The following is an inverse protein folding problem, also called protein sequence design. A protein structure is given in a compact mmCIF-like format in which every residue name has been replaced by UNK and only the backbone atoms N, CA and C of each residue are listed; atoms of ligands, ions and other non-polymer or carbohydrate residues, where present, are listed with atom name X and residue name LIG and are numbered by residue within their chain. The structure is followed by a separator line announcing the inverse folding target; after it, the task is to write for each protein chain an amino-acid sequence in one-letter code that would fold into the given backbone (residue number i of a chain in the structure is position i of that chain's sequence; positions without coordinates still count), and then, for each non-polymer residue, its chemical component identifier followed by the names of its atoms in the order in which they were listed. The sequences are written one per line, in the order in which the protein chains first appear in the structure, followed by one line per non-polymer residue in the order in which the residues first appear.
data_IF_121032140943
#
_entry.id   IF_121032140943
#
_cell.length_a   1.000
_cell.length_b   1.000
_cell.length_c   1.000
_cell.angle_alpha   90.00
_cell.angle_beta   90.00
_cell.angle_gamma   90.00
#
_symmetry.space_group_name_H-M   'P 1'
#
loop_
_entity.id
_entity.type
_entity.pdbx_description
1 polymer ?
#
# COMPACT_ATOMS: atom_id res chain seq x y z
N UNK A 1 13.81 -33.57 -17.09
CA UNK A 1 14.96 -33.53 -16.08
C UNK A 1 14.63 -33.53 -14.84
N UNK A 2 15.47 -34.19 -13.98
CA UNK A 2 15.33 -34.11 -12.56
C UNK A 2 16.40 -33.44 -12.54
N UNK A 3 15.63 -32.58 -11.25
CA UNK A 3 16.42 -31.71 -10.38
C UNK A 3 18.00 -32.37 -9.80
N UNK A 4 19.16 -31.65 -10.06
CA UNK A 4 20.25 -32.37 -9.14
C UNK A 4 20.59 -31.97 -7.64
N UNK A 5 20.14 -32.85 -7.21
CA UNK A 5 19.63 -32.62 -5.77
C UNK A 5 20.85 -32.46 -4.65
N UNK A 6 22.02 -33.06 -5.33
CA UNK A 6 23.71 -32.32 -4.84
C UNK A 6 23.64 -30.60 -4.87
N UNK A 7 23.38 -30.72 -6.39
CA UNK A 7 23.37 -28.72 -6.76
C UNK A 7 22.48 -28.05 -5.71
N UNK A 8 21.15 -28.86 -5.41
CA UNK A 8 20.57 -27.81 -4.73
C UNK A 8 20.97 -28.10 -3.41
N UNK A 9 21.37 -29.10 -2.47
CA UNK A 9 22.01 -28.87 -1.51
C UNK A 9 22.58 -27.96 -1.36
N UNK A 10 23.80 -28.00 -1.93
CA UNK A 10 24.67 -26.66 -2.21
C UNK A 10 24.09 -25.70 -2.10
N UNK A 11 23.12 -25.03 -2.75
CA UNK A 11 22.32 -23.53 -3.02
C UNK A 11 21.67 -23.35 -1.77
N UNK A 12 21.10 -24.64 -1.38
CA UNK A 12 20.29 -24.02 0.23
C UNK A 12 20.81 -24.00 1.22
N UNK A 13 22.54 -24.42 1.64
CA UNK A 13 23.14 -24.97 2.15
C UNK A 13 23.35 -24.04 3.73
N UNK A 14 23.63 -22.52 3.43
CA UNK A 14 23.83 -21.41 3.96
C UNK A 14 22.71 -20.53 4.57
N UNK A 15 21.75 -20.82 3.77
CA UNK A 15 20.45 -20.01 4.26
C UNK A 15 19.19 -20.92 5.06
N UNK A 16 19.07 -22.17 4.87
CA UNK A 16 17.81 -23.14 5.41
C UNK A 16 18.71 -23.32 6.39
N UNK A 17 17.72 -23.76 7.51
CA UNK A 17 17.89 -24.62 9.05
C UNK A 17 17.54 -25.92 8.68
N UNK A 18 16.13 -26.03 7.94
CA UNK A 18 15.89 -27.91 7.88
C UNK A 18 16.03 -27.97 6.33
N UNK A 19 17.36 -28.07 5.98
CA UNK A 19 17.53 -28.39 4.90
C UNK A 19 16.84 -29.63 3.81
N UNK A 20 17.37 -30.68 4.62
CA UNK A 20 16.44 -32.21 3.97
C UNK A 20 15.13 -32.39 3.61
N UNK A 21 14.35 -31.58 4.50
CA UNK A 21 12.88 -31.23 4.73
C UNK A 21 12.73 -30.52 3.10
N UNK A 22 13.05 -29.27 3.57
CA UNK A 22 13.53 -28.06 1.85
C UNK A 22 13.65 -29.09 0.84
N UNK A 23 14.56 -29.90 0.42
CA UNK A 23 14.88 -30.33 -0.58
C UNK A 23 13.89 -31.31 -1.04
N UNK A 24 13.53 -32.46 0.21
CA UNK A 24 12.53 -33.32 -0.20
C UNK A 24 11.46 -32.47 -0.60
N UNK A 25 10.83 -31.39 -0.30
CA UNK A 25 9.60 -30.94 -0.59
C UNK A 25 10.18 -30.56 -1.80
N UNK A 26 10.59 -29.99 -2.47
CA UNK A 26 11.22 -29.58 -3.78
C UNK A 26 11.06 -30.63 -4.84
N UNK A 27 11.89 -31.57 -4.52
CA UNK A 27 12.44 -32.86 -5.37
C UNK A 27 11.07 -33.00 -6.01
N UNK A 28 9.98 -33.44 -4.93
CA UNK A 28 8.71 -34.32 -5.16
C UNK A 28 7.62 -32.89 -5.68
N UNK A 29 7.98 -31.58 -6.33
CA UNK A 29 7.38 -30.96 -6.57
C UNK A 29 8.19 -30.97 -7.78
N UNK A 30 9.02 -30.41 -7.93
CA UNK A 30 9.47 -30.72 -9.34
C UNK A 30 9.50 -32.14 -10.14
N UNK A 31 10.01 -32.76 -9.74
CA UNK A 31 9.70 -34.26 -10.26
C UNK A 31 7.78 -34.35 -10.85
N UNK A 32 6.79 -33.71 -10.06
CA UNK A 32 5.31 -33.48 -10.13
C UNK A 32 5.34 -32.54 -11.58
N UNK A 33 5.22 -31.06 -11.31
CA UNK A 33 5.49 -30.35 -11.81
C UNK A 33 6.50 -29.82 -12.77
N UNK A 34 7.29 -30.67 -13.77
CA UNK A 34 8.48 -30.26 -14.55
C UNK A 34 8.86 -28.59 -14.85
N UNK A 35 7.70 -27.84 -15.10
CA UNK A 35 8.04 -26.27 -15.24
C UNK A 35 8.07 -25.80 -14.25
N UNK A 36 8.47 -25.90 -12.94
CA UNK A 36 8.49 -25.62 -11.71
C UNK A 36 10.12 -25.67 -11.60
N UNK A 37 11.12 -24.93 -11.56
CA UNK A 37 11.85 -24.72 -11.32
C UNK A 37 12.91 -24.03 -10.46
N UNK A 38 13.69 -24.70 -9.15
CA UNK A 38 14.45 -23.82 -8.24
C UNK A 38 15.24 -23.15 -8.27
N UNK A 39 15.11 -21.92 -7.90
CA UNK A 39 16.17 -20.76 -8.28
C UNK A 39 16.43 -19.88 -6.55
N UNK A 40 17.96 -19.27 -6.39
CA UNK A 40 17.66 -18.71 -5.64
C UNK A 40 18.08 -16.97 -6.30
N UNK A 41 17.13 -16.59 -5.64
CA UNK A 41 16.75 -15.10 -5.85
C UNK A 41 16.84 -14.01 -4.72
N UNK A 42 16.67 -12.78 -5.26
CA UNK A 42 16.83 -11.57 -4.26
C UNK A 42 15.16 -11.35 -3.87
N UNK A 43 14.80 -11.73 -2.37
CA UNK A 43 13.34 -11.46 -2.07
C UNK A 43 13.64 -10.06 -1.43
N UNK A 44 12.38 -8.94 -1.65
CA UNK A 44 12.46 -8.03 -0.53
C UNK A 44 11.65 -8.06 -0.14
N UNK A 45 11.68 -8.07 1.24
CA UNK A 45 10.90 -8.44 2.48
C UNK A 45 9.54 -6.81 2.40
N UNK A 46 8.38 -6.56 3.01
CA UNK A 46 7.41 -5.78 3.41
C UNK A 46 8.68 -4.46 3.80
N UNK A 47 9.67 -4.34 4.84
CA UNK A 47 10.27 -3.91 5.52
C UNK A 47 11.68 -2.88 4.26
N UNK A 48 11.38 -3.80 2.66
CA UNK A 48 12.50 -2.83 1.84
C UNK A 48 13.62 -3.81 2.08
N UNK A 49 14.23 -4.43 2.70
CA UNK A 49 15.25 -5.47 2.89
C UNK A 49 15.18 -6.01 2.09
N UNK A 50 16.27 -6.58 1.43
CA UNK A 50 16.49 -7.73 0.26
C UNK A 50 16.96 -8.49 0.84
N UNK A 51 16.87 -10.05 0.69
CA UNK A 51 17.21 -11.09 1.50
C UNK A 51 17.55 -12.20 0.35
N UNK A 52 18.72 -13.24 0.24
CA UNK A 52 18.87 -14.09 -0.84
C UNK A 52 17.51 -15.25 -0.03
N UNK A 53 16.60 -15.88 -0.87
CA UNK A 53 15.92 -17.08 -0.54
C UNK A 53 15.45 -17.70 -1.85
N UNK A 54 15.51 -19.12 -1.31
CA UNK A 54 14.92 -20.05 -2.64
C UNK A 54 13.26 -19.69 -3.09
N UNK A 55 13.19 -19.86 -4.37
CA UNK A 55 12.19 -19.65 -4.97
C UNK A 55 11.78 -20.54 -5.92
N UNK A 56 10.45 -21.41 -6.19
CA UNK A 56 10.22 -22.55 -7.16
C UNK A 56 9.18 -20.79 -8.37
N UNK A 57 9.65 -21.21 -9.58
CA UNK A 57 9.12 -20.45 -10.71
C UNK A 57 8.64 -20.95 -12.02
N UNK A 58 7.98 -21.05 -12.66
CA UNK A 58 7.19 -21.64 -13.82
C UNK A 58 5.89 -21.64 -13.65
N UNK A 59 5.52 -22.73 -14.71
CA UNK A 59 4.01 -22.24 -14.58
C UNK A 59 3.15 -23.70 -14.13
N UNK A 60 2.10 -23.72 -13.87
CA UNK A 60 1.05 -24.93 -13.01
C UNK A 60 -0.33 -24.73 -14.55
N UNK A 61 -0.39 -26.11 -14.36
CA UNK A 61 -1.86 -26.12 -15.57
C UNK A 61 -3.07 -26.07 -14.76
N UNK A 62 -3.92 -25.00 -15.53
CA UNK A 62 -5.09 -25.17 -14.66
C UNK A 62 -6.10 -25.09 -15.61
N UNK A 63 -7.56 -26.06 -15.68
CA UNK A 63 -8.96 -25.98 -16.44
C UNK A 63 -9.43 -24.59 -16.03
N UNK A 64 -9.99 -24.33 -17.23
CA UNK A 64 -10.84 -23.46 -16.97
C UNK A 64 -11.38 -23.51 -18.42
N UNK A 65 -12.83 -23.28 -17.61
CA UNK A 65 -13.57 -23.03 -18.95
C UNK A 65 -14.21 -24.13 -19.97
N UNK A 66 -13.30 -25.41 -19.93
CA UNK A 66 -12.78 -26.58 -20.62
C UNK A 66 -11.58 -26.32 -21.50
N UNK A 67 -10.69 -25.71 -20.97
CA UNK A 67 -9.29 -25.31 -21.64
C UNK A 67 -8.30 -25.38 -20.75
N UNK A 68 -6.83 -25.70 -20.86
CA UNK A 68 -6.43 -25.96 -20.05
C UNK A 68 -5.22 -24.65 -20.36
N UNK A 69 -4.87 -23.95 -19.38
CA UNK A 69 -3.79 -22.76 -19.09
C UNK A 69 -2.75 -22.95 -18.41
N UNK A 70 -1.52 -22.61 -18.55
CA UNK A 70 -0.41 -22.70 -17.70
C UNK A 70 0.23 -21.50 -17.33
N UNK A 71 -0.51 -21.14 -15.82
CA UNK A 71 -0.75 -20.18 -15.18
C UNK A 71 1.03 -19.75 -14.43
N UNK A 72 1.70 -19.12 -14.63
CA UNK A 72 3.17 -18.57 -14.22
C UNK A 72 2.91 -17.85 -12.55
N UNK A 73 3.42 -18.91 -12.13
CA UNK A 73 3.57 -19.00 -10.49
C UNK A 73 4.79 -18.96 -10.10
N UNK A 74 5.18 -18.34 -8.78
CA UNK A 74 6.46 -18.38 -7.70
C UNK A 74 5.72 -18.41 -6.47
N UNK A 75 7.19 -19.34 -6.33
CA UNK A 75 6.52 -19.87 -4.58
C UNK A 75 7.66 -19.34 -4.17
N UNK A 76 7.60 -18.51 -2.91
CA UNK A 76 9.27 -18.38 -2.54
C UNK A 76 8.98 -19.17 -1.09
N UNK A 77 10.15 -19.42 -0.80
CA UNK A 77 10.20 -20.54 0.58
C UNK A 77 11.27 -19.45 1.42
N UNK A 78 10.74 -19.67 2.87
CA UNK A 78 11.38 -18.73 3.62
C UNK A 78 12.50 -19.69 4.07
N UNK A 79 13.27 -19.16 4.78
CA UNK A 79 14.66 -19.91 5.70
C UNK A 79 14.17 -20.74 7.01
N UNK A 80 13.09 -20.90 7.21
CA UNK A 80 12.43 -21.78 8.38
C UNK A 80 11.46 -22.51 8.09
N UNK A 81 11.36 -22.59 6.18
CA UNK A 81 10.51 -23.82 5.57
C UNK A 81 10.87 -25.15 5.79
N UNK A 82 9.99 -26.20 6.32
CA UNK A 82 8.86 -26.09 6.14
C UNK A 82 8.09 -25.66 6.93
N UNK A 83 8.43 -24.80 8.31
CA UNK A 83 7.58 -24.75 9.68
C UNK A 83 6.56 -23.79 9.26
N UNK A 84 7.08 -22.56 8.41
CA UNK A 84 6.32 -21.63 7.92
C UNK A 84 6.43 -21.14 6.42
N UNK A 85 4.57 -21.08 6.26
CA UNK A 85 4.32 -20.76 4.85
C UNK A 85 5.20 -20.20 3.78
N UNK A 86 5.37 -20.63 3.03
CA UNK A 86 5.88 -20.46 1.39
C UNK A 86 5.22 -18.51 1.33
N UNK A 87 5.72 -17.78 0.64
CA UNK A 87 4.94 -16.81 0.00
C UNK A 87 4.84 -17.03 -1.64
N UNK A 88 3.61 -17.04 -1.76
CA UNK A 88 3.18 -17.34 -2.91
C UNK A 88 2.71 -15.92 -3.94
N UNK A 89 3.23 -15.80 -4.98
CA UNK A 89 2.42 -14.63 -6.54
C UNK A 89 2.52 -15.61 -7.55
N UNK A 90 1.34 -14.91 -8.34
CA UNK A 90 1.45 -14.84 -9.64
C UNK A 90 2.72 -13.80 -10.36
N UNK A 91 3.18 -14.21 -11.45
CA UNK A 91 4.09 -14.14 -12.54
C UNK A 91 3.46 -13.29 -14.04
N UNK A 92 2.47 -12.43 -14.39
CA UNK A 92 2.41 -12.16 -15.27
C UNK A 92 3.23 -12.45 -16.44
N UNK A 93 3.18 -12.41 -17.64
CA UNK A 93 4.34 -12.21 -18.81
C UNK A 93 3.56 -11.30 -19.89
N UNK A 94 4.78 -10.48 -20.50
CA UNK A 94 4.61 -9.31 -21.28
C UNK A 94 2.85 -9.20 -21.31
N UNK A 95 2.54 -10.22 -22.49
CA UNK A 95 0.78 -10.26 -22.89
C UNK A 95 0.17 -10.80 -22.05
N UNK A 96 0.19 -10.80 -20.27
CA UNK A 96 -0.81 -10.83 -19.61
C UNK A 96 -0.84 -10.05 -18.56
N UNK A 97 -2.59 -9.91 -17.80
CA UNK A 97 -2.58 -8.58 -16.93
C UNK A 97 -2.90 -9.61 -15.34
N UNK A 98 -2.79 -8.91 -14.26
CA UNK A 98 -3.08 -9.68 -12.81
C UNK A 98 -4.93 -9.21 -12.58
N UNK A 99 -5.82 -10.45 -12.61
CA UNK A 99 -7.20 -10.03 -12.38
C UNK A 99 -6.57 -10.13 -10.52
N UNK A 100 -7.17 -8.84 -9.89
CA UNK A 100 -7.44 -9.01 -8.98
C UNK A 100 -8.50 -9.60 -8.18
N UNK A 101 -8.74 -10.25 -7.39
CA UNK A 101 -9.86 -10.98 -6.56
C UNK A 101 -9.63 -11.20 -5.31
N UNK A 102 -10.32 -12.30 -4.74
CA UNK A 102 -10.44 -12.73 -3.20
C UNK A 102 -9.51 -13.11 -2.91
N UNK A 103 -8.66 -13.80 -3.83
CA UNK A 103 -7.36 -15.02 -3.68
C UNK A 103 -5.50 -14.36 -4.23
N UNK A 104 -6.41 -12.94 -4.22
CA UNK A 104 -4.90 -12.26 -5.52
C UNK A 104 -4.95 -10.97 -5.60
N UNK A 105 -3.58 -10.31 -5.07
CA UNK A 105 -3.78 -8.78 -5.05
C UNK A 105 -3.45 -8.27 -6.18
N UNK A 106 -3.52 -6.53 -6.36
CA UNK A 106 -3.14 -6.18 -7.18
C UNK A 106 -1.41 -6.25 -7.34
N UNK A 107 -0.46 -6.63 -7.02
CA UNK A 107 0.62 -7.42 -7.29
C UNK A 107 0.98 -8.79 -7.40
N UNK A 108 -0.46 -9.01 -7.49
CA UNK A 108 -0.06 -10.45 -7.70
C UNK A 108 0.21 -11.68 -6.62
N UNK A 109 -0.07 -11.24 -5.47
CA UNK A 109 0.38 -12.09 -4.33
C UNK A 109 -0.94 -12.49 -3.99
N UNK A 110 -0.38 -14.04 -3.27
CA UNK A 110 -1.69 -15.31 -3.90
C UNK A 110 -2.15 -15.35 -2.11
N UNK A 111 -3.66 -15.23 -2.14
CA UNK A 111 -3.50 -15.66 -0.64
C UNK A 111 -4.59 -16.88 -0.36
N UNK A 112 -4.48 -17.77 0.08
CA UNK A 112 -5.40 -19.10 0.04
C UNK A 112 -5.44 -19.38 2.04
N UNK A 113 -6.39 -19.89 2.23
CA UNK A 113 -6.79 -20.32 3.47
C UNK A 113 -5.92 -21.16 3.99
N UNK A 114 -5.43 -22.23 3.12
CA UNK A 114 -4.73 -23.31 2.82
C UNK A 114 -3.55 -22.69 4.02
N UNK A 115 -2.76 -21.38 3.14
CA UNK A 115 -1.44 -20.60 3.91
C UNK A 115 -2.06 -20.12 4.84
N UNK A 116 -2.74 -19.76 5.51
CA UNK A 116 -3.28 -19.41 6.59
C UNK A 116 -3.25 -19.95 7.90
N UNK A 117 -3.75 -21.56 7.34
CA UNK A 117 -3.34 -22.65 7.81
C UNK A 117 -2.33 -23.66 8.29
N UNK A 118 -1.49 -22.98 7.41
CA UNK A 118 -0.01 -24.03 7.34
C UNK A 118 0.70 -24.30 8.36
N UNK A 119 0.75 -25.96 8.71
CA UNK A 119 1.17 -26.46 9.45
C UNK A 119 2.39 -27.87 9.24
N UNK A 120 3.25 -27.76 9.70
CA UNK A 120 4.20 -29.13 9.29
C UNK A 120 3.52 -29.82 10.68
N UNK A 121 3.97 -31.41 10.03
CA UNK A 121 3.69 -31.85 9.04
C UNK A 121 2.36 -32.03 7.97
N UNK A 122 0.88 -31.64 8.11
CA UNK A 122 0.28 -31.85 7.62
C UNK A 122 0.10 -31.02 6.27
N UNK A 123 0.45 -29.51 5.82
CA UNK A 123 0.82 -29.18 5.17
C UNK A 123 2.22 -29.44 3.79
N UNK A 124 2.20 -29.43 3.16
CA UNK A 124 2.90 -29.67 1.88
C UNK A 124 2.98 -28.92 0.84
N UNK A 125 4.13 -28.54 0.12
CA UNK A 125 3.88 -27.89 -1.08
C UNK A 125 2.84 -28.49 -2.57
N UNK A 126 2.96 -29.95 -2.18
CA UNK A 126 2.19 -30.20 -3.18
C UNK A 126 0.60 -30.07 -3.44
N UNK A 127 0.15 -30.54 -2.21
CA UNK A 127 -1.16 -29.86 -1.92
C UNK A 127 -1.50 -28.39 -2.12
N UNK A 128 -0.39 -27.76 -1.71
CA UNK A 128 -0.54 -26.03 -1.56
C UNK A 128 -1.06 -26.11 -3.06
N UNK A 129 0.25 -26.12 -4.17
CA UNK A 129 -0.10 -26.24 -5.88
C UNK A 129 -1.56 -26.92 -6.13
N UNK A 130 -2.04 -28.17 -5.31
CA UNK A 130 -3.44 -28.60 -6.16
C UNK A 130 -4.52 -27.01 -5.29
N UNK A 131 -4.56 -26.95 -4.79
CA UNK A 131 -5.53 -25.78 -3.96
C UNK A 131 -5.14 -24.38 -4.98
N UNK A 132 -4.12 -24.74 -5.23
CA UNK A 132 -4.13 -23.13 -6.37
C UNK A 132 -4.61 -23.66 -7.26
N UNK A 133 -4.30 -24.83 -7.95
CA UNK A 133 -5.07 -25.26 -9.24
C UNK A 133 -6.46 -24.98 -9.06
N UNK A 134 -7.39 -25.48 -8.37
CA UNK A 134 -8.84 -25.14 -7.95
C UNK A 134 -9.56 -23.91 -8.00
N UNK A 135 -8.92 -23.13 -7.19
CA UNK A 135 -8.79 -21.91 -6.84
C UNK A 135 -8.79 -21.25 -8.19
N UNK A 136 -7.82 -21.31 -9.12
CA UNK A 136 -7.32 -20.56 -10.20
C UNK A 136 -8.31 -20.81 -11.36
N UNK A 137 -9.18 -22.53 -11.16
CA UNK A 137 -9.80 -23.15 -12.00
C UNK A 137 -11.50 -23.01 -11.86
N UNK A 138 -11.40 -21.85 -10.68
CA UNK A 138 -13.26 -21.51 -10.41
C UNK A 138 -12.79 -19.95 -10.89
N UNK A 139 -12.08 -19.06 -10.68
CA UNK A 139 -11.67 -17.77 -10.74
C UNK A 139 -9.99 -17.55 -11.30
N UNK A 140 -9.43 -17.84 -12.77
CA UNK A 140 -8.17 -17.12 -13.00
C UNK A 140 -7.42 -15.58 -12.62
N UNK A 141 -6.23 -16.40 -12.19
CA UNK A 141 -5.76 -15.08 -11.58
C UNK A 141 -4.72 -14.08 -12.52
N UNK A 142 -5.04 -14.00 -13.52
CA UNK A 142 -4.48 -13.49 -15.06
C UNK A 142 -5.46 -13.96 -16.47
N UNK A 143 -5.37 -12.46 -17.46
CA UNK A 143 -6.14 -12.63 -18.24
C UNK A 143 -4.86 -11.86 -19.54
N UNK A 144 -5.23 -12.36 -20.74
CA UNK A 144 -4.27 -12.00 -21.71
C UNK A 144 -5.12 -10.60 -22.06
N UNK A 145 -4.01 -9.90 -22.30
CA UNK A 145 -4.16 -8.58 -22.97
C UNK A 145 -4.86 -8.69 -24.32
N UNK A 146 -6.38 -7.78 -23.89
CA UNK A 146 -7.02 -7.27 -25.08
C UNK A 146 -5.64 -7.06 -26.01
N UNK A 147 -6.17 -7.93 -27.90
CA UNK A 147 -5.56 -7.21 -28.47
C UNK A 147 -6.00 -6.22 -29.36
N UNK A 148 -5.48 -5.51 -29.61
CA UNK A 148 -6.20 -4.01 -29.95
C UNK A 148 -6.28 -4.74 -31.55
N UNK A 149 -7.72 -5.02 -32.00
CA UNK A 149 -7.85 -5.21 -33.51
C UNK A 149 -8.29 -3.92 -34.21
N UNK A 150 -7.90 -3.35 -35.11
CA UNK A 150 -8.11 -2.67 -36.07
C UNK A 150 -9.36 -3.40 -37.06
N UNK A 151 -10.68 -2.55 -36.47
CA UNK A 151 -11.87 -2.83 -37.82
C UNK A 151 -11.36 -2.49 -39.40
N UNK A 152 -12.14 -3.67 -40.12
CA UNK A 152 -11.84 -3.53 -41.60
C UNK A 152 -10.92 -3.65 -42.42
N UNK A 153 -10.89 -4.65 -43.26
CA UNK A 153 -11.65 -4.43 -44.85
C UNK A 153 -12.10 -5.69 -45.62
N UNK A 154 -12.90 -6.20 -45.97
CA UNK A 154 -13.15 -7.12 -47.06
C UNK A 154 -11.99 -7.09 -48.04
N UNK A 155 -11.99 -8.92 -48.20
CA UNK A 155 -11.54 -9.49 -49.40
C UNK A 155 -10.33 -9.23 -50.86
N UNK A 156 -9.28 -9.59 -51.15
CA UNK A 156 -9.12 -9.77 -52.59
C UNK A 156 -7.42 -8.97 -52.77
N UNK A 157 -6.52 -9.55 -52.70
CA UNK A 157 -5.81 -10.48 -53.66
C UNK A 157 -4.59 -11.33 -53.08
N UNK A 158 -4.29 -11.98 -53.44
CA UNK A 158 -3.12 -13.11 -53.29
C UNK A 158 -2.15 -12.69 -53.64
N UNK A 159 -1.01 -11.92 -52.78
CA UNK A 159 0.26 -11.78 -52.77
C UNK A 159 0.83 -10.94 -51.53
N UNK A 160 1.07 -10.98 -49.99
CA UNK A 160 1.32 -9.52 -49.24
C UNK A 160 2.77 -9.80 -49.84
N UNK A 161 2.68 -8.64 -50.14
CA UNK A 161 4.06 -7.96 -50.96
C UNK A 161 4.93 -7.24 -49.44
N UNK A 162 5.76 -7.28 -49.27
CA UNK A 162 7.02 -7.06 -48.34
C UNK A 162 6.64 -5.58 -47.81
N UNK A 163 6.35 -4.62 -48.44
CA UNK A 163 6.08 -3.41 -48.14
C UNK A 163 4.43 -3.11 -47.09
N UNK A 164 3.43 -4.06 -47.50
CA UNK A 164 2.80 -4.39 -46.81
C UNK A 164 2.94 -4.93 -45.20
N UNK A 165 3.66 -5.77 -44.98
CA UNK A 165 4.74 -6.14 -43.90
C UNK A 165 5.24 -5.30 -43.55
N UNK A 166 6.29 -4.12 -44.07
CA UNK A 166 7.10 -3.50 -43.85
C UNK A 166 5.92 -2.35 -43.24
N UNK A 167 4.79 -1.98 -43.54
CA UNK A 167 3.72 -0.98 -42.93
C UNK A 167 3.24 -1.28 -41.97
N UNK A 168 3.43 -2.93 -41.83
CA UNK A 168 2.37 -3.11 -40.68
C UNK A 168 3.03 -3.21 -39.37
N UNK A 169 4.60 -3.70 -39.80
CA UNK A 169 5.15 -3.70 -38.29
C UNK A 169 5.78 -2.13 -38.28
N UNK A 170 5.43 -1.13 -39.00
CA UNK A 170 6.35 -0.10 -38.50
C UNK A 170 5.07 0.74 -38.02
N UNK A 171 3.94 0.59 -38.56
CA UNK A 171 2.57 1.15 -37.93
C UNK A 171 2.51 0.04 -36.49
N UNK A 172 2.86 -1.23 -36.37
CA UNK A 172 2.63 -1.38 -35.04
C UNK A 172 3.77 -0.76 -34.07
N UNK A 173 4.65 -0.88 -34.53
CA UNK A 173 5.88 -0.21 -33.54
C UNK A 173 5.39 1.11 -32.90
N UNK A 174 5.16 1.95 -34.77
CA UNK A 174 4.75 3.12 -33.76
C UNK A 174 3.08 3.57 -33.12
N UNK A 175 2.65 3.06 -32.97
CA UNK A 175 1.48 2.44 -31.93
C UNK A 175 1.58 1.91 -30.46
N UNK A 176 2.82 0.86 -30.50
CA UNK A 176 3.59 0.13 -29.73
C UNK A 176 3.97 1.71 -28.58
N UNK A 177 5.13 2.48 -29.49
CA UNK A 177 5.74 3.66 -28.92
C UNK A 177 4.48 4.55 -27.93
N UNK A 178 4.11 4.81 -28.71
CA UNK A 178 2.92 5.64 -28.57
C UNK A 178 2.13 5.10 -27.60
N UNK A 179 1.71 3.95 -27.27
CA UNK A 179 0.94 3.42 -26.36
C UNK A 179 1.86 3.07 -24.69
N UNK A 180 3.03 3.23 -25.03
CA UNK A 180 4.01 3.23 -23.58
C UNK A 180 3.88 4.95 -23.49
N UNK A 181 4.00 5.73 -24.17
CA UNK A 181 4.43 6.76 -23.67
C UNK A 181 3.08 7.24 -23.23
N UNK A 182 2.13 6.94 -24.03
CA UNK A 182 0.95 8.14 -23.33
C UNK A 182 0.50 7.04 -21.77
N UNK A 183 0.34 5.65 -21.52
CA UNK A 183 0.74 4.82 -19.99
C UNK A 183 1.44 5.67 -18.95
N UNK A 184 2.31 5.99 -19.31
CA UNK A 184 3.42 7.07 -18.88
C UNK A 184 2.97 8.57 -18.21
N UNK A 185 2.34 9.30 -19.27
CA UNK A 185 2.04 10.33 -19.88
C UNK A 185 0.77 10.33 -18.37
N UNK A 186 -0.48 9.41 -18.89
CA UNK A 186 -1.99 8.81 -18.14
C UNK A 186 -1.02 9.03 -16.65
N UNK A 187 -0.26 8.24 -15.93
CA UNK A 187 0.07 7.50 -14.71
C UNK A 187 1.05 9.03 -14.23
N UNK A 188 1.66 9.65 -15.08
CA UNK A 188 2.17 11.43 -14.18
C UNK A 188 1.04 12.14 -13.88
N UNK A 189 0.32 12.24 -14.61
CA UNK A 189 -1.26 13.14 -14.98
C UNK A 189 -2.09 12.63 -13.94
N UNK A 190 -2.04 11.46 -13.54
CA UNK A 190 -3.15 10.78 -12.43
C UNK A 190 -1.82 10.77 -11.27
N UNK A 191 -1.11 10.81 -10.67
CA UNK A 191 0.15 11.19 -9.77
C UNK A 191 -0.15 13.26 -9.98
N UNK A 192 -0.18 13.79 -10.44
CA UNK A 192 -0.24 15.36 -10.32
C UNK A 192 -1.14 15.53 -9.84
N UNK A 193 -2.81 15.06 -10.44
CA UNK A 193 -4.13 15.06 -10.11
C UNK A 193 -4.22 14.80 -8.60
N UNK A 194 -3.41 13.33 -8.11
CA UNK A 194 -3.53 13.38 -6.61
C UNK A 194 -2.48 14.19 -5.86
N UNK A 195 -1.68 14.74 -6.13
CA UNK A 195 -0.78 15.54 -5.51
C UNK A 195 -1.51 16.89 -5.34
N UNK A 196 -2.08 17.44 -6.30
CA UNK A 196 -3.22 18.42 -6.25
C UNK A 196 -4.22 18.64 -5.19
N UNK A 197 -4.86 17.33 -5.40
CA UNK A 197 -5.89 17.26 -4.53
C UNK A 197 -5.44 17.18 -2.93
N UNK A 198 -4.72 16.75 -2.73
CA UNK A 198 -3.64 16.77 -1.44
C UNK A 198 -3.69 18.43 -0.95
N UNK A 199 -3.19 18.60 -1.77
CA UNK A 199 -2.09 20.39 -1.79
C UNK A 199 -3.69 20.81 -1.88
N UNK A 200 -4.77 21.04 -2.03
CA UNK A 200 -5.91 21.64 -2.10
C UNK A 200 -6.31 21.07 -0.45
N UNK A 201 -6.62 19.79 -0.02
CA UNK A 201 -7.04 19.33 1.04
C UNK A 201 -6.21 20.45 2.20
N UNK A 202 -5.32 20.01 1.81
CA UNK A 202 -3.78 20.76 3.22
C UNK A 202 -4.39 22.34 3.21
N UNK A 203 -4.21 22.85 2.19
CA UNK A 203 -5.01 24.45 2.41
C UNK A 203 -6.36 25.04 2.69
N UNK A 204 -6.74 23.77 2.85
CA UNK A 204 -8.35 23.99 3.23
C UNK A 204 -7.89 23.74 4.90
N UNK A 205 -7.41 22.63 5.11
CA UNK A 205 -7.07 22.31 6.47
C UNK A 205 -6.06 23.66 7.24
N UNK A 206 -5.24 24.04 6.79
CA UNK A 206 -4.51 25.09 7.14
C UNK A 206 -5.48 26.35 7.38
N UNK A 207 -6.43 26.77 6.71
CA UNK A 207 -7.78 27.89 6.20
C UNK A 207 -8.20 27.31 7.94
N UNK A 208 -8.85 26.17 8.39
CA UNK A 208 -9.20 25.87 9.07
C UNK A 208 -8.83 25.83 10.48
N UNK A 209 -7.54 25.29 10.62
CA UNK A 209 -6.66 25.77 11.61
C UNK A 209 -6.46 27.28 11.91
N UNK A 210 -6.36 28.09 11.17
CA UNK A 210 -6.12 29.92 11.47
C UNK A 210 -7.39 30.23 11.61
N UNK A 211 -8.58 29.86 11.68
CA UNK A 211 -9.67 30.12 11.85
C UNK A 211 -10.05 30.26 13.27
N UNK A 212 -9.93 28.67 13.54
CA UNK A 212 -10.10 28.67 14.91
C UNK A 212 -8.81 29.22 16.02
N UNK A 213 -7.98 29.59 15.64
CA UNK A 213 -7.08 30.16 16.32
C UNK A 213 -7.39 31.22 16.27
N UNK A 214 -7.96 31.88 15.27
CA UNK A 214 -8.66 33.77 15.49
C UNK A 214 -10.10 33.59 16.77
N UNK A 215 -10.95 32.40 16.41
CA UNK A 215 -11.82 32.23 17.19
C UNK A 215 -11.28 32.33 18.43
N UNK A 216 -10.60 31.66 19.02
CA UNK A 216 -9.62 30.94 20.12
C UNK A 216 -8.98 32.69 20.52
N UNK A 217 -8.38 33.37 20.04
CA UNK A 217 -7.84 34.45 20.52
C UNK A 217 -8.64 35.33 20.54
N UNK A 218 -10.07 35.58 19.96
CA UNK A 218 -11.65 36.17 20.46
C UNK A 218 -12.13 35.97 21.60
N UNK A 219 -11.96 34.80 21.82
CA UNK A 219 -12.78 34.22 23.32
C UNK A 219 -11.85 34.76 24.30
N UNK A 220 -10.53 34.28 24.28
CA UNK A 220 -9.73 34.36 25.05
C UNK A 220 -9.88 36.60 25.42
N UNK A 221 -9.74 36.74 24.57
CA UNK A 221 -9.76 38.94 24.91
C UNK A 221 -11.44 38.73 25.49
N UNK A 222 -12.49 38.44 25.03
CA UNK A 222 -13.81 38.52 25.43
C UNK A 222 -13.67 38.08 26.94
N UNK A 223 -13.13 36.86 26.73
CA UNK A 223 -13.13 36.30 28.76
C UNK A 223 -12.49 37.57 29.35
N UNK A 224 -10.97 37.90 28.77
CA UNK A 224 -10.31 38.70 29.84
C UNK A 224 -11.18 39.84 29.88
N UNK A 225 -12.02 40.42 29.12
CA UNK A 225 -12.91 41.70 28.80
C UNK A 225 -13.76 41.72 30.15
N UNK A 226 -14.44 40.56 30.12
CA UNK A 226 -15.60 39.69 31.39
C UNK A 226 -14.83 40.14 32.74
N UNK A 227 -13.68 39.11 32.73
CA UNK A 227 -13.09 39.34 34.11
C UNK A 227 -12.63 40.93 34.50
N UNK A 228 -12.49 41.27 33.53
CA UNK A 228 -12.04 42.76 34.12
C UNK A 228 -13.26 43.62 34.50
N UNK A 229 -14.49 43.30 33.78
CA UNK A 229 -15.96 44.48 33.92
C UNK A 229 -16.32 43.74 35.14
N UNK A 230 -16.21 42.73 35.70
CA UNK A 230 -16.74 42.24 36.44
C UNK A 230 -15.65 42.30 38.33
N UNK A 231 -14.18 42.73 38.23
CA UNK A 231 -13.38 43.21 39.06
C UNK A 231 -13.57 44.32 39.24
N UNK A 232 -14.08 45.43 38.25
CA UNK A 232 -14.17 47.12 38.32
C UNK A 232 -14.70 47.74 39.88
N UNK A 233 -16.07 46.65 39.98
CA UNK A 233 -16.65 46.94 41.19
C UNK A 233 -15.99 46.72 42.12
N UNK A 234 -15.36 46.16 42.42
CA UNK A 234 -14.74 44.99 43.42
C UNK A 234 -13.44 46.16 43.90
N UNK A 235 -12.84 46.65 42.93
CA UNK A 235 -11.90 48.06 43.04
C UNK A 235 -12.29 49.08 43.38
N UNK A 236 -13.57 49.63 43.04
CA UNK A 236 -14.09 50.49 43.26
C UNK A 236 -14.67 50.61 44.78
N UNK A 237 -15.17 49.31 44.93
CA UNK A 237 -15.58 49.28 46.37
C UNK A 237 -14.06 49.34 47.61
N UNK A 238 -13.50 48.67 47.33
CA UNK A 238 -12.12 48.51 48.11
C UNK A 238 -11.06 50.00 47.85
N UNK A 239 -10.93 51.25 46.97
CA UNK A 239 -10.50 52.16 46.98
C UNK A 239 -11.68 53.00 47.59
N UNK A 240 -12.90 52.83 47.61
CA UNK A 240 -13.90 53.80 48.31
C UNK A 240 -13.62 53.53 50.36
N UNK A 241 -13.58 51.99 50.36
CA UNK A 241 -13.34 52.04 51.86
C UNK A 241 -12.57 52.21 52.07
N UNK A 242 -11.05 52.10 51.42
CA UNK A 242 -9.72 52.85 51.66
C UNK A 242 -9.37 53.60 51.99
N UNK A 243 -10.20 54.70 51.11
CA UNK A 243 -10.65 56.19 51.21
C UNK A 243 -11.31 57.00 52.11
N UNK A 244 -12.69 55.90 52.62
CA UNK A 244 -13.28 56.16 53.87
C UNK A 244 -12.72 56.10 55.00
N UNK A 245 -11.67 54.54 55.02
CA UNK A 245 -11.07 54.57 56.35
C UNK A 245 -9.59 55.46 56.63
N UNK A 246 -9.23 56.29 55.61
CA UNK A 246 -8.52 56.76 55.67
C UNK A 246 -8.78 58.30 56.03
N UNK A 247 -9.78 58.71 55.36
CA UNK A 247 -10.21 59.77 56.22
C UNK A 247 -10.90 59.95 57.37
N UNK A 248 -11.28 59.07 58.14
CA UNK A 248 -11.52 58.48 59.58
C UNK A 248 -10.44 58.71 60.30
N UNK A 249 -9.72 57.74 59.64
CA UNK A 249 -8.44 58.23 60.53
C UNK A 249 -7.40 59.49 60.67
N UNK A 250 -7.56 60.37 59.65
CA UNK A 250 -7.22 61.66 59.49
C UNK A 250 -7.80 62.71 60.02
N UNK A 251 -9.28 62.15 60.68
CA UNK A 251 -10.12 62.85 61.23
C UNK A 251 -9.87 62.41 62.70
N UNK A 252 -9.51 61.19 63.29
CA UNK A 252 -9.02 60.84 64.56
C UNK A 252 -7.68 61.64 65.05
N UNK A 253 -6.74 61.98 63.73
CA UNK A 253 -5.39 62.14 64.02
C UNK A 253 -5.53 63.84 63.98
N UNK A 254 -6.54 64.63 63.72
CA UNK A 254 -6.68 65.93 63.54
C UNK A 254 -8.38 66.45 64.27
N UNK A 255 -8.18 66.25 65.78
CA UNK A 255 -9.84 66.24 66.19
C UNK A 255 -10.29 68.30 66.21
N UNK A 256 -8.87 68.69 66.26
CA UNK A 256 -9.17 70.01 66.87
C UNK A 256 -9.50 70.97 65.67
N UNK A 257 -10.25 71.08 64.74
CA UNK A 257 -10.13 71.73 63.98
C UNK A 257 -12.01 72.42 63.48
N UNK A 258 -12.51 71.84 64.23
CA UNK A 258 -14.11 71.71 63.72
C UNK A 258 -14.92 71.45 64.75
N UNK A 259 -14.77 71.96 66.29
CA UNK A 259 -15.53 72.57 67.15
C UNK A 259 -14.57 73.80 67.96
N UNK A 260 -14.57 74.60 66.89
CA UNK A 260 -15.31 76.59 67.47
C UNK A 260 -15.38 77.25 66.39
N UNK A 261 -16.58 77.41 66.56
CA UNK A 261 -17.72 78.44 65.81
C UNK A 261 -18.68 78.12 66.10
N UNK A 262 -19.16 78.13 67.28
CA UNK A 262 -20.44 78.24 68.23
C UNK A 262 -20.38 79.04 69.30
N UNK A 263 -19.50 80.01 69.35
CA UNK A 263 -19.85 81.68 70.14
C UNK A 263 -19.35 82.22 69.51
#
# INVERSE_FOLDING_TARGET
MSVNETALKRMITKVYKYKDLTVSEIVKVTTRYTDLKPLMDSYVSSDGCSVELLSLSGTVPVGYRGNMYNIPIRIWLPDSFPFNPPTCSVKPTSSMMIKTGKHVDDKGKIYLPYLHEWKHPLSNLLALIQEMIGVFGEEPPVFSRPATQPQNCLVQDCSIGEDTIRASLQTAVCDKLRWRMQEEMERSQAELDALRRMEDDLRKGHQRLQDMLIHLGQEMVGSSSEIQTNLKPIETIILFRFSTWVNVLQQYLHPDQNQNLSC
#
